data_IF_175335100797
#
_entry.id   IF_175335100797
#
_cell.length_a   1.000
_cell.length_b   1.000
_cell.length_c   1.000
_cell.angle_alpha   90.00
_cell.angle_beta   90.00
_cell.angle_gamma   90.00
#
_symmetry.space_group_name_H-M   'P 1'
#
loop_
_entity.id
_entity.type
_entity.pdbx_description
1 polymer ?
#
# COMPACT_ATOMS: atom_id res chain seq x y z
N UNK A 1 -20.80 24.34 -4.52
CA UNK A 1 -19.89 24.11 -4.41
C UNK A 1 -19.01 24.76 -3.05
N UNK A 2 -18.50 24.37 -2.42
CA UNK A 2 -17.34 23.16 -2.89
C UNK A 2 -17.20 22.44 -0.91
N UNK A 3 -18.13 21.22 -1.21
CA UNK A 3 -17.89 20.76 0.86
C UNK A 3 -17.52 18.79 0.69
N UNK A 4 -16.72 18.75 0.27
CA UNK A 4 -16.20 17.40 0.12
C UNK A 4 -14.34 17.35 0.00
N UNK A 5 -14.09 18.02 1.21
CA UNK A 5 -12.53 17.96 1.51
C UNK A 5 -12.67 16.98 2.64
N UNK A 6 -12.16 15.68 2.40
CA UNK A 6 -12.05 14.59 3.18
C UNK A 6 -10.77 14.59 4.02
N UNK A 7 -11.02 15.26 4.94
CA UNK A 7 -10.00 15.46 6.21
C UNK A 7 -10.06 14.06 6.89
N UNK A 8 -9.01 13.59 7.28
CA UNK A 8 -8.40 12.53 8.14
C UNK A 8 -9.41 12.38 9.17
N UNK A 9 -9.59 13.32 9.72
CA UNK A 9 -10.59 13.86 11.36
C UNK A 9 -12.12 13.69 10.77
N UNK A 10 -12.70 14.29 9.61
CA UNK A 10 -14.10 13.84 9.14
C UNK A 10 -14.18 12.13 9.30
N UNK A 11 -13.18 11.77 7.97
CA UNK A 11 -12.84 10.13 8.08
C UNK A 11 -13.08 9.17 9.03
N UNK A 12 -11.96 9.67 10.27
CA UNK A 12 -12.36 9.06 11.94
C UNK A 12 -13.66 9.20 12.43
N UNK A 13 -14.61 10.42 12.11
CA UNK A 13 -15.46 10.62 12.71
C UNK A 13 -16.92 9.60 12.16
N UNK A 14 -16.61 9.72 10.61
CA UNK A 14 -17.46 8.79 10.22
C UNK A 14 -17.66 7.35 10.57
N UNK A 15 -16.33 6.96 10.56
CA UNK A 15 -15.98 5.68 11.07
C UNK A 15 -16.42 5.72 12.38
N UNK A 16 -16.24 5.75 13.60
CA UNK A 16 -16.78 6.07 14.98
C UNK A 16 -18.30 5.99 14.80
N UNK A 17 -18.70 6.61 13.84
CA UNK A 17 -20.50 6.87 13.71
C UNK A 17 -21.04 5.20 13.49
N UNK A 18 -20.25 4.48 12.86
CA UNK A 18 -20.67 3.25 12.31
C UNK A 18 -20.50 1.98 13.80
N UNK A 19 -20.54 2.70 14.77
CA UNK A 19 -20.02 1.65 15.82
C UNK A 19 -19.21 0.07 15.77
N UNK A 20 -19.88 -0.86 15.49
CA UNK A 20 -20.07 -2.23 15.59
C UNK A 20 -19.40 -2.43 14.18
N UNK A 21 -19.55 -2.05 13.51
CA UNK A 21 -19.06 -1.89 12.17
C UNK A 21 -18.24 -1.72 10.82
N UNK A 22 -17.44 -0.42 12.09
CA UNK A 22 -16.54 0.10 11.74
C UNK A 22 -14.99 -0.64 11.30
N UNK A 23 -15.04 -1.53 11.97
CA UNK A 23 -13.95 -2.59 11.69
C UNK A 23 -14.04 -3.08 10.46
N UNK A 24 -15.08 -3.88 9.96
CA UNK A 24 -15.61 -4.29 8.93
C UNK A 24 -15.41 -3.25 7.68
N UNK A 25 -15.96 -2.01 7.81
CA UNK A 25 -15.54 -0.78 7.05
C UNK A 25 -14.37 -0.54 6.80
N UNK A 26 -13.62 -0.06 7.70
CA UNK A 26 -12.10 0.05 7.07
C UNK A 26 -11.67 -1.34 6.41
N UNK A 27 -11.91 -2.93 6.71
CA UNK A 27 -11.29 -3.78 5.50
C UNK A 27 -12.02 -3.16 4.38
N UNK A 28 -13.02 -3.10 4.08
CA UNK A 28 -13.89 -3.26 2.78
C UNK A 28 -13.25 -2.27 1.75
N UNK A 29 -12.92 -0.55 2.72
CA UNK A 29 -11.99 0.03 1.80
C UNK A 29 -10.86 -0.42 1.31
N UNK A 30 -10.27 -1.06 2.62
CA UNK A 30 -9.03 -1.20 1.81
C UNK A 30 -9.09 -1.99 0.60
N UNK A 31 -9.66 -3.06 0.73
CA UNK A 31 -9.99 -3.86 -0.52
C UNK A 31 -10.14 -3.04 -1.85
N UNK A 32 -11.28 -2.00 -1.96
CA UNK A 32 -11.56 -1.10 -2.70
C UNK A 32 -10.47 -0.02 -3.28
N UNK A 33 -9.84 0.03 -2.40
CA UNK A 33 -8.14 0.75 -2.27
C UNK A 33 -7.57 0.12 -3.15
N UNK A 34 -7.19 -1.31 -3.16
CA UNK A 34 -6.58 -1.87 -4.11
C UNK A 34 -6.51 -1.93 -5.84
N UNK A 35 -8.10 -1.61 -5.92
CA UNK A 35 -8.13 -1.33 -7.38
C UNK A 35 -8.27 0.69 -7.66
N UNK A 36 -7.97 1.44 -6.72
CA UNK A 36 -7.87 2.98 -6.93
C UNK A 36 -6.29 3.48 -6.77
N UNK A 37 -6.09 4.17 -7.80
CA UNK A 37 -4.79 5.23 -7.29
C UNK A 37 -5.14 5.97 -5.67
N UNK A 38 -5.58 5.56 -4.93
CA UNK A 38 -5.35 6.18 -3.58
C UNK A 38 -4.34 6.02 -2.56
N UNK A 39 -4.11 6.59 -1.73
CA UNK A 39 -3.09 6.81 -0.68
C UNK A 39 -3.67 5.92 0.20
N UNK A 40 -3.05 4.79 0.44
CA UNK A 40 -3.07 3.69 1.66
C UNK A 40 -3.43 4.18 2.93
N UNK A 41 -2.65 5.18 3.18
CA UNK A 41 -1.55 5.89 4.38
C UNK A 41 -2.87 6.68 5.23
N UNK A 42 -3.72 6.86 4.31
CA UNK A 42 -4.70 8.36 5.13
C UNK A 42 -5.50 7.02 5.88
N UNK A 43 -6.31 6.12 5.04
CA UNK A 43 -6.82 4.79 5.71
C UNK A 43 -6.09 4.30 7.16
N UNK A 44 -4.96 4.05 6.96
CA UNK A 44 -4.27 3.62 7.99
C UNK A 44 -4.00 4.27 9.34
N UNK A 45 -3.94 5.83 9.18
CA UNK A 45 -4.03 6.63 10.03
C UNK A 45 -5.19 6.51 10.08
N UNK A 46 -6.05 7.01 9.62
CA UNK A 46 -7.54 6.90 10.37
C UNK A 46 -7.79 5.68 11.22
N UNK A 47 -7.76 4.77 11.14
CA UNK A 47 -7.51 3.14 11.64
C UNK A 47 -6.69 3.37 12.71
N UNK A 48 -5.88 4.39 13.12
CA UNK A 48 -4.94 3.93 14.14
C UNK A 48 -5.90 5.48 15.26
N UNK A 49 -5.92 5.96 14.72
CA UNK A 49 -6.72 6.93 15.38
C UNK A 49 -8.45 6.54 16.09
N UNK A 50 -8.78 5.50 15.33
CA UNK A 50 -10.07 5.16 15.74
C UNK A 50 -10.08 3.73 16.74
N UNK A 51 -8.72 3.24 16.63
CA UNK A 51 -8.92 1.42 16.40
C UNK A 51 -7.74 1.27 17.60
N UNK A 52 -6.77 2.28 17.61
CA UNK A 52 -5.47 2.35 18.75
C UNK A 52 -4.44 1.55 17.31
N UNK A 53 -3.05 1.59 18.29
CA UNK A 53 -2.22 1.03 17.16
C UNK A 53 -2.29 -0.34 16.70
N UNK A 54 -2.80 -1.54 18.24
CA UNK A 54 -2.64 -2.73 17.46
C UNK A 54 -3.71 -3.05 16.58
N UNK A 55 -5.14 -2.77 16.95
CA UNK A 55 -6.12 -3.52 16.01
C UNK A 55 -6.25 -2.37 14.92
N UNK A 56 -5.82 -1.12 14.81
CA UNK A 56 -5.86 -0.93 13.70
C UNK A 56 -4.91 -0.74 12.83
N UNK A 57 -3.55 -1.40 13.11
CA UNK A 57 -2.55 -2.02 12.65
C UNK A 57 -2.94 -3.35 11.77
N UNK A 58 -3.89 -4.26 12.77
CA UNK A 58 -4.32 -5.58 12.21
C UNK A 58 -5.45 -5.57 11.40
N UNK A 59 -6.34 -4.51 11.34
CA UNK A 59 -7.67 -4.40 10.70
C UNK A 59 -6.87 -3.82 8.96
N UNK A 60 -5.90 -2.86 9.11
CA UNK A 60 -5.07 -2.53 7.80
C UNK A 60 -4.62 -3.54 6.89
N UNK A 61 -3.90 -3.92 8.30
CA UNK A 61 -3.04 -5.49 7.23
C UNK A 61 -3.76 -6.28 6.93
N UNK A 62 -5.05 -7.01 7.11
CA UNK A 62 -6.25 -7.92 7.14
C UNK A 62 -6.49 -7.22 5.85
N UNK A 63 -6.86 -6.09 5.61
CA UNK A 63 -7.61 -5.78 4.52
C UNK A 63 -6.87 -5.20 3.27
N UNK A 64 -5.82 -4.64 3.79
CA UNK A 64 -4.46 -4.91 2.73
C UNK A 64 -4.03 -6.02 1.97
N UNK A 65 -4.22 -7.17 3.09
CA UNK A 65 -3.85 -8.56 2.17
C UNK A 65 -4.66 -9.25 1.56
N UNK A 66 -5.84 -9.01 1.70
CA UNK A 66 -7.33 -9.43 1.40
C UNK A 66 -7.21 -8.45 -0.02
N UNK A 67 -6.97 -7.32 -0.28
CA UNK A 67 -6.88 -6.59 -1.42
C UNK A 67 -5.68 -7.24 -2.27
N UNK A 68 -4.54 -6.90 -2.10
CA UNK A 68 -3.61 -7.66 -2.71
C UNK A 68 -4.04 -9.19 -3.74
N UNK A 69 -4.26 -9.75 -2.68
CA UNK A 69 -4.89 -11.28 -3.19
C UNK A 69 -5.66 -10.95 -4.44
N UNK A 70 -6.88 -10.20 -4.15
CA UNK A 70 -7.88 -9.72 -5.35
C UNK A 70 -7.12 -8.95 -6.06
N UNK A 71 -6.12 -8.14 -6.12
CA UNK A 71 -5.43 -7.53 -7.43
C UNK A 71 -4.79 -8.73 -8.10
N UNK A 72 -3.98 -9.72 -7.55
CA UNK A 72 -2.80 -10.46 -7.78
C UNK A 72 -3.92 -11.39 -8.65
N UNK A 73 -5.07 -12.33 -8.07
CA UNK A 73 -6.03 -13.20 -8.35
C UNK A 73 -6.30 -12.60 -9.73
N UNK A 74 -6.89 -11.30 -10.09
CA UNK A 74 -7.34 -10.83 -10.84
C UNK A 74 -6.78 -10.51 -12.16
N UNK A 75 -5.29 -9.78 -11.77
CA UNK A 75 -4.29 -9.73 -12.66
C UNK A 75 -3.55 -11.38 -13.51
N UNK A 76 -3.93 -12.19 -12.70
CA UNK A 76 -3.00 -13.71 -12.80
C UNK A 76 -4.63 -14.16 -13.64
N UNK A 77 -5.29 -13.81 -13.67
CA UNK A 77 -6.87 -14.88 -14.19
C UNK A 77 -7.41 -13.97 -15.42
N UNK A 78 -6.69 -12.53 -15.42
CA UNK A 78 -7.55 -11.93 -16.64
C UNK A 78 -6.10 -11.29 -17.28
N UNK A 79 -4.93 -11.22 -17.06
CA UNK A 79 -4.04 -10.35 -17.04
C UNK A 79 -3.44 -11.02 -18.11
N UNK A 80 -3.11 -12.62 -17.80
CA UNK A 80 -2.06 -13.07 -18.97
C UNK A 80 -2.26 -13.59 -20.55
N UNK A 81 -4.09 -13.10 -20.24
CA UNK A 81 -4.79 -12.99 -22.01
C UNK A 81 -5.27 -11.80 -22.27
N UNK A 82 -5.07 -11.09 -21.79
CA UNK A 82 -5.71 -9.92 -22.16
C UNK A 82 -4.51 -8.47 -22.24
N UNK A 83 -3.44 -8.35 -20.91
CA UNK A 83 -2.61 -7.36 -20.93
C UNK A 83 -1.16 -7.91 -21.35
N UNK A 84 -0.75 -8.99 -21.01
CA UNK A 84 0.23 -9.85 -21.84
C UNK A 84 0.40 -9.22 -23.56
N UNK A 85 -0.90 -8.96 -24.42
CA UNK A 85 -0.78 -9.01 -25.74
C UNK A 85 -0.44 -7.58 -26.09
N UNK A 86 -1.05 -6.69 -24.95
CA UNK A 86 -0.77 -4.75 -24.87
C UNK A 86 0.25 -4.15 -24.51
N UNK A 87 1.09 -5.07 -24.13
CA UNK A 87 3.09 -4.76 -23.55
C UNK A 87 3.32 -4.85 -24.29
N UNK A 88 4.96 -4.51 -24.64
CA UNK A 88 5.39 -4.71 -25.26
C UNK A 88 7.03 -6.00 -25.30
N UNK A 89 6.86 -6.51 -25.93
CA UNK A 89 7.61 -7.67 -25.98
C UNK A 89 9.05 -7.71 -24.59
N UNK A 90 9.14 -6.55 -24.73
CA UNK A 90 10.59 -5.63 -23.82
C UNK A 90 10.06 -5.88 -22.45
N UNK A 91 8.96 -5.08 -22.14
CA UNK A 91 8.52 -4.63 -21.16
C UNK A 91 7.59 -6.19 -20.58
N UNK A 92 7.14 -7.31 -21.23
CA UNK A 92 7.02 -8.73 -20.54
C UNK A 92 8.01 -9.34 -20.14
N UNK A 93 9.33 -9.07 -21.10
CA UNK A 93 10.22 -9.87 -20.59
C UNK A 93 11.20 -9.17 -19.01
N UNK A 94 10.94 -7.89 -19.19
CA UNK A 94 11.85 -7.18 -17.98
C UNK A 94 10.64 -7.66 -16.47
N UNK A 95 9.08 -7.37 -16.45
CA UNK A 95 8.53 -8.06 -15.83
C UNK A 95 8.64 -9.49 -15.66
N UNK A 96 8.95 -10.70 -16.28
CA UNK A 96 9.01 -12.10 -16.11
C UNK A 96 10.86 -12.07 -15.21
N UNK A 97 12.10 -11.46 -15.64
CA UNK A 97 13.15 -11.16 -15.02
C UNK A 97 13.40 -10.25 -13.78
N UNK A 98 12.17 -9.74 -13.52
CA UNK A 98 11.96 -9.12 -11.90
C UNK A 98 11.81 -10.21 -11.61
N UNK A 99 11.35 -11.56 -11.48
CA UNK A 99 10.83 -12.65 -10.64
C UNK A 99 12.05 -13.61 -11.00
N UNK A 100 12.54 -13.73 -11.72
CA UNK A 100 13.69 -14.78 -12.18
C UNK A 100 14.03 -15.44 -11.14
N UNK A 101 14.93 -16.34 -10.70
CA UNK A 101 15.80 -16.86 -9.43
C UNK A 101 15.56 -16.09 -8.15
N UNK A 102 14.88 -15.15 -7.84
CA UNK A 102 14.66 -14.73 -6.91
C UNK A 102 13.66 -14.01 -6.54
N UNK A 103 12.87 -14.41 -7.03
CA UNK A 103 11.36 -13.51 -7.18
C UNK A 103 10.56 -13.34 -5.86
N UNK A 104 11.32 -14.42 -4.63
CA UNK A 104 10.80 -13.90 -3.20
C UNK A 104 11.33 -12.28 -2.41
N UNK A 105 12.67 -12.34 -2.73
CA UNK A 105 13.66 -11.11 -2.74
C UNK A 105 13.11 -9.87 -2.89
N UNK A 106 13.16 -10.37 -4.67
CA UNK A 106 12.28 -9.21 -5.55
C UNK A 106 11.01 -8.69 -5.19
N UNK A 107 10.23 -9.14 -4.11
CA UNK A 107 8.84 -8.68 -3.85
C UNK A 107 9.15 -8.42 -2.43
N UNK A 108 9.82 -8.84 -1.69
CA UNK A 108 10.08 -8.22 -0.62
C UNK A 108 10.92 -6.97 -0.37
N UNK A 109 11.91 -6.88 -1.14
CA UNK A 109 12.51 -5.49 -1.21
C UNK A 109 11.67 -4.74 -2.22
N UNK A 110 11.24 -4.87 -2.87
CA UNK A 110 10.12 -3.66 -3.88
C UNK A 110 9.08 -3.03 -2.68
N UNK A 111 8.33 -3.80 -1.61
CA UNK A 111 7.46 -3.67 -0.60
C UNK A 111 8.72 -2.23 0.23
N UNK A 112 9.69 -2.63 0.24
CA UNK A 112 10.62 -1.52 1.51
C UNK A 112 10.71 -0.17 0.33
N UNK A 113 10.79 -0.31 -0.71
CA UNK A 113 11.15 1.01 -1.88
C UNK A 113 9.64 1.04 -1.87
N UNK A 114 9.38 2.65 -1.29
CA UNK A 114 8.71 3.46 -1.25
C UNK A 114 8.34 4.01 -2.71
N UNK A 115 8.83 3.90 -3.46
CA UNK A 115 9.13 4.90 -4.83
C UNK A 115 7.76 3.74 -5.62
N UNK A 116 7.75 2.54 -5.68
CA UNK A 116 7.04 1.82 -6.38
C UNK A 116 5.46 1.79 -5.63
N UNK A 117 4.08 2.02 -6.30
CA UNK A 117 2.64 1.98 -5.96
C UNK A 117 2.98 0.46 -5.26
N UNK A 118 1.74 0.20 -3.91
CA UNK A 118 1.84 -1.24 -3.49
C UNK A 118 0.53 -2.19 -4.34
N UNK A 119 -0.03 -1.27 -5.36
CA UNK A 119 -0.93 -1.93 -6.16
C UNK A 119 -0.57 -2.83 -7.48
N UNK A 120 0.79 -1.61 -8.09
CA UNK A 120 1.26 -1.82 -8.86
C UNK A 120 2.04 -3.14 -8.72
N UNK A 121 2.67 -3.03 -7.56
CA UNK A 121 3.46 -4.59 -7.39
C UNK A 121 2.64 -5.73 -7.21
N UNK A 122 1.05 -5.50 -6.88
CA UNK A 122 0.27 -6.55 -6.72
C UNK A 122 -0.05 -7.28 -8.05
N UNK A 123 -0.36 -5.89 -8.89
CA UNK A 123 -0.86 -6.50 -10.59
C UNK A 123 0.55 -7.01 -10.90
N UNK A 124 1.67 -6.77 -10.67
CA UNK A 124 3.07 -6.76 -11.75
C UNK A 124 3.66 -8.17 -11.12
N UNK A 125 3.08 -8.86 -9.59
CA UNK A 125 3.34 -10.22 -9.41
C UNK A 125 2.15 -11.27 -9.73
N UNK A 126 0.71 -10.58 -9.80
CA UNK A 126 -0.22 -11.73 -10.76
C UNK A 126 -0.04 -11.68 -12.01
N UNK A 127 0.88 -10.59 -12.92
CA UNK A 127 1.09 -11.13 -14.38
C UNK A 127 2.54 -12.16 -14.32
N UNK A 128 2.92 -12.39 -13.24
CA UNK A 128 4.91 -13.20 -13.62
C UNK A 128 4.20 -14.70 -12.81
N UNK A 129 5.60 -15.19 -13.13
CA UNK A 129 5.40 -16.34 -12.74
C UNK A 129 5.56 -16.73 -11.33
N UNK A 130 5.43 -15.96 -10.66
CA UNK A 130 5.22 -15.80 -9.13
C UNK A 130 4.19 -17.18 -8.54
N UNK A 131 4.62 -17.62 -7.52
CA UNK A 131 3.19 -18.77 -6.68
C UNK A 131 2.72 -17.65 -5.83
N UNK A 132 1.59 -18.15 -5.54
CA UNK A 132 0.89 -17.42 -5.16
C UNK A 132 1.36 -16.91 -3.34
N UNK A 133 1.78 -18.82 -2.89
CA UNK A 133 2.63 -18.02 -1.28
C UNK A 133 3.54 -17.25 -1.61
N UNK A 134 4.57 -17.46 -2.42
CA UNK A 134 5.56 -16.47 -2.08
C UNK A 134 5.36 -15.15 -1.94
N UNK A 135 4.28 -14.74 -3.07
CA UNK A 135 3.31 -13.52 -2.75
C UNK A 135 3.26 -13.01 -1.19
N UNK A 136 2.24 -14.22 -1.03
CA UNK A 136 1.31 -13.90 0.52
C UNK A 136 2.30 -13.41 1.74
N UNK A 137 3.41 -14.15 1.49
CA UNK A 137 4.52 -14.57 2.82
C UNK A 137 5.02 -12.95 2.87
N UNK A 138 5.77 -12.50 1.33
CA UNK A 138 6.69 -11.62 1.35
C UNK A 138 5.31 -10.24 1.17
N UNK A 139 4.54 -10.20 0.84
CA UNK A 139 3.59 -8.89 0.95
C UNK A 139 3.22 -9.01 2.28
N UNK A 140 2.81 -9.99 3.44
CA UNK A 140 2.16 -10.27 4.31
C UNK A 140 3.31 -9.73 5.67
N UNK A 141 4.70 -10.13 5.12
CA UNK A 141 5.92 -9.41 6.03
C UNK A 141 6.23 -8.23 5.52
N UNK A 142 6.31 -7.71 4.42
CA UNK A 142 6.75 -6.61 4.37
C UNK A 142 6.39 -5.29 4.47
N UNK A 143 4.63 -5.81 4.35
CA UNK A 143 4.32 -4.37 4.78
C UNK A 143 3.75 -4.02 6.05
N UNK A 144 4.00 -4.92 7.18
CA UNK A 144 4.06 -4.83 8.68
C UNK A 144 4.44 -3.57 9.12
N UNK A 145 5.84 -3.25 9.19
CA UNK A 145 6.28 -2.49 9.66
C UNK A 145 5.82 -0.77 9.25
N UNK A 146 5.85 -0.88 7.77
CA UNK A 146 4.88 0.47 7.79
C UNK A 146 3.61 0.47 8.37
N UNK A 147 2.82 -0.54 8.29
CA UNK A 147 1.08 -0.33 8.73
C UNK A 147 1.23 -0.03 9.86
N UNK A 148 2.11 -0.47 10.51
CA UNK A 148 2.73 -0.33 12.64
C UNK A 148 2.64 0.72 12.56
N UNK A 149 4.02 1.58 11.82
CA UNK A 149 4.00 2.73 12.19
C UNK A 149 2.84 3.98 11.72
N UNK A 150 2.15 3.39 10.50
CA UNK A 150 1.10 4.70 10.40
C UNK A 150 0.09 4.28 11.39
N UNK A 151 -0.19 3.30 11.70
CA UNK A 151 -1.38 3.34 12.59
C UNK A 151 -1.19 3.54 13.89
N UNK A 152 0.65 3.66 14.63
CA UNK A 152 1.02 4.43 15.64
C UNK A 152 0.92 5.82 15.81
N UNK A 153 0.97 6.31 14.36
CA UNK A 153 1.05 7.75 14.10
C UNK A 153 -0.11 8.23 14.35
N UNK A 154 -1.36 7.39 13.63
CA UNK A 154 -2.74 8.08 13.95
C UNK A 154 -3.54 7.49 15.30
N UNK A 155 -2.86 6.50 16.06
CA UNK A 155 -3.25 6.49 17.65
C UNK A 155 -2.74 7.72 18.24
N UNK A 156 -1.65 8.11 18.10
CA UNK A 156 -0.36 8.80 18.67
C UNK A 156 -1.36 10.90 18.20
N UNK A 157 -2.08 10.52 17.17
CA UNK A 157 -2.59 11.95 16.67
C UNK A 157 -3.23 12.83 17.73
N UNK A 158 -3.93 12.46 18.54
CA UNK A 158 -4.76 13.28 18.97
C UNK A 158 -3.67 14.12 20.22
N UNK A 159 -2.55 13.95 20.54
CA UNK A 159 -1.31 14.43 21.35
C UNK A 159 -0.28 15.14 20.30
N UNK A 160 -0.84 14.82 18.95
CA UNK A 160 0.04 15.48 17.59
C UNK A 160 0.10 16.76 17.51
N UNK A 161 0.82 17.69 17.83
CA UNK A 161 1.09 19.35 17.15
C UNK A 161 1.30 19.42 16.23
N UNK A 162 0.69 20.75 15.53
CA UNK A 162 0.69 21.32 13.94
C UNK A 162 2.41 20.98 13.86
N UNK A 163 3.74 20.95 14.89
CA UNK A 163 4.96 21.29 13.83
C UNK A 163 5.36 19.94 14.27
N UNK A 164 4.54 19.04 14.69
CA UNK A 164 5.43 17.19 14.18
C UNK A 164 4.51 16.91 13.21
N UNK A 165 3.49 17.10 12.69
CA UNK A 165 3.45 17.18 11.47
C UNK A 165 3.84 17.87 10.27
N UNK A 166 4.23 19.14 10.38
CA UNK A 166 5.14 19.46 9.33
C UNK A 166 6.49 18.58 9.35
N UNK A 167 7.21 18.17 10.73
CA UNK A 167 8.85 17.21 10.60
C UNK A 167 7.99 15.95 9.99
N UNK A 168 7.35 15.50 9.94
CA UNK A 168 7.13 14.14 8.94
C UNK A 168 6.79 13.88 7.82
N UNK A 169 5.91 15.38 7.24
CA UNK A 169 5.39 15.24 6.09
C UNK A 169 6.97 16.17 5.53
N UNK A 170 7.84 16.54 6.28
CA UNK A 170 9.06 17.36 5.79
C UNK A 170 10.08 15.79 5.08
N UNK A 171 9.94 14.94 6.78
CA UNK A 171 11.37 14.06 6.41
C UNK A 171 10.35 13.33 4.86
N UNK A 172 9.62 12.80 4.88
CA UNK A 172 8.91 11.88 3.91
C UNK A 172 9.40 12.89 2.47
N UNK A 173 9.00 13.86 2.61
CA UNK A 173 9.37 15.07 1.30
C UNK A 173 10.89 14.75 1.14
N UNK A 174 11.88 14.54 2.04
CA UNK A 174 13.44 14.29 1.94
C UNK A 174 13.90 13.60 1.81
N UNK A 175 12.97 12.06 2.22
CA UNK A 175 13.25 10.80 2.04
C UNK A 175 12.79 10.57 -0.01
N UNK A 176 11.76 11.47 -0.03
CA UNK A 176 11.04 10.85 -1.31
C UNK A 176 12.36 11.14 -2.78
N UNK A 177 12.57 13.27 -2.18
CA UNK A 177 13.93 13.51 -3.00
C UNK A 177 15.49 13.30 -3.16
N UNK A 178 15.27 12.72 -1.62
CA UNK A 178 17.11 11.81 -1.56
C UNK A 178 16.94 10.83 -2.29
N UNK A 179 15.66 10.11 -2.03
CA UNK A 179 15.42 8.60 -3.12
C UNK A 179 15.46 9.45 -4.68
N UNK A 180 14.62 9.79 -5.33
CA UNK A 180 14.57 10.16 -6.26
C UNK A 180 16.00 11.27 -7.01
N UNK A 181 16.45 11.34 -6.18
CA UNK A 181 18.28 12.16 -6.30
C UNK A 181 19.11 10.91 -6.49
N UNK A 182 18.69 10.15 -5.85
CA UNK A 182 19.61 8.76 -6.03
C UNK A 182 19.65 8.01 -6.57
N UNK A 183 18.34 8.07 -7.34
CA UNK A 183 17.90 7.38 -8.41
C UNK A 183 18.95 8.04 -10.17
N UNK A 184 18.26 9.14 -10.10
CA UNK A 184 18.95 9.50 -11.05
C UNK A 184 20.82 10.12 -10.93
N UNK A 185 21.03 9.94 -9.46
CA UNK A 185 22.23 9.73 -10.05
C UNK A 185 23.08 8.59 -10.75
N UNK A 186 22.40 7.66 -10.35
CA UNK A 186 22.42 5.99 -10.53
C UNK A 186 22.49 5.56 -12.28
N UNK A 187 21.36 6.86 -12.83
CA UNK A 187 21.18 6.41 -14.18
C UNK A 187 20.41 5.24 -14.44
N UNK A 188 19.54 5.29 -13.40
CA UNK A 188 18.33 3.89 -13.33
C UNK A 188 17.14 4.28 -14.21
N UNK A 189 16.68 6.32 -14.76
CA UNK A 189 15.37 6.42 -15.13
C UNK A 189 16.83 7.25 -16.53
#
# INVERSE_FOLDING_TARGET
MSKYSLTPDELAQQLRALGAWAPVAVIVLMILHSFVPFPAEILAICAGAVFGTVMGSVLIWIGAMLGALAAFGLSRKLGQRVILGWLAPAQAQRLNDWTQDRGALALLISRFIPVIAFNLINYAAGLTRVRLWTFVWTTGLGIVPFTVMLAYLGAQMKELSWPMLLIVSAVGVILVCGLHHWAKLRRWI
#
